data_IF_719913240326
#
_entry.id   IF_719913240326
#
_cell.length_a   1.000
_cell.length_b   1.000
_cell.length_c   1.000
_cell.angle_alpha   90.00
_cell.angle_beta   90.00
_cell.angle_gamma   90.00
#
_symmetry.space_group_name_H-M   'P 1'
#
loop_
_entity.id
_entity.type
_entity.pdbx_description
1 polymer ?
#
# COMPACT_ATOMS: atom_id res chain seq x y z
N UNK A 1 -28.97 -35.82 -47.92
CA UNK A 1 -28.04 -35.10 -47.17
C UNK A 1 -28.36 -35.14 -45.46
N UNK A 2 -27.79 -36.02 -44.84
CA UNK A 2 -27.80 -36.00 -43.69
C UNK A 2 -27.96 -34.58 -42.78
N UNK A 3 -28.67 -33.92 -41.52
CA UNK A 3 -28.40 -34.35 -40.46
C UNK A 3 -29.20 -33.48 -39.70
N UNK A 4 -29.71 -34.46 -38.91
CA UNK A 4 -31.03 -33.78 -37.63
C UNK A 4 -29.88 -33.19 -36.52
N UNK A 5 -30.65 -32.16 -35.29
CA UNK A 5 -30.17 -32.33 -33.80
C UNK A 5 -31.46 -31.04 -33.94
N UNK A 6 -32.33 -31.35 -33.15
CA UNK A 6 -32.49 -31.58 -31.45
C UNK A 6 -32.53 -30.46 -30.51
N UNK A 7 -33.45 -30.22 -30.01
CA UNK A 7 -34.46 -30.21 -28.89
C UNK A 7 -33.94 -29.71 -27.60
N UNK A 8 -34.26 -29.10 -26.59
CA UNK A 8 -35.26 -28.45 -26.24
C UNK A 8 -35.03 -27.80 -25.06
N UNK A 9 -36.32 -27.06 -24.04
CA UNK A 9 -36.46 -26.45 -23.31
C UNK A 9 -35.30 -25.23 -22.92
N UNK A 10 -36.36 -23.86 -22.34
CA UNK A 10 -37.46 -23.64 -21.62
C UNK A 10 -37.31 -23.38 -20.19
N UNK A 11 -36.91 -22.10 -19.51
CA UNK A 11 -37.40 -21.77 -18.44
C UNK A 11 -37.87 -20.04 -18.81
N UNK A 12 -39.32 -20.40 -18.69
CA UNK A 12 -40.21 -19.67 -18.28
C UNK A 12 -40.67 -18.55 -17.08
N UNK A 13 -40.64 -17.24 -17.01
CA UNK A 13 -40.32 -16.36 -16.02
C UNK A 13 -41.85 -16.33 -15.73
N UNK A 14 -41.88 -16.41 -14.45
CA UNK A 14 -43.28 -16.45 -13.76
C UNK A 14 -43.29 -16.09 -12.61
N UNK A 15 -43.33 -14.87 -12.20
CA UNK A 15 -44.14 -13.35 -10.86
C UNK A 15 -45.18 -14.32 -10.63
N UNK A 16 -44.99 -14.03 -9.30
CA UNK A 16 -46.53 -14.38 -8.56
C UNK A 16 -46.29 -14.26 -6.80
N UNK A 17 -47.02 -12.88 -7.26
CA UNK A 17 -47.34 -12.71 -5.57
C UNK A 17 -48.32 -13.43 -4.97
N UNK A 18 -47.89 -13.73 -4.05
CA UNK A 18 -48.90 -13.48 -2.63
C UNK A 18 -48.71 -13.58 -1.18
N UNK A 19 -49.44 -12.97 -0.82
CA UNK A 19 -49.05 -12.13 1.16
C UNK A 19 -49.02 -13.45 2.05
N UNK A 20 -49.02 -13.46 3.33
CA UNK A 20 -49.60 -13.32 4.05
C UNK A 20 -49.05 -13.72 5.59
N UNK A 21 -49.22 -12.47 6.69
CA UNK A 21 -49.03 -13.31 8.31
C UNK A 21 -47.92 -12.58 8.88
N UNK A 22 -47.88 -11.47 9.43
CA UNK A 22 -47.72 -11.37 10.65
C UNK A 22 -48.20 -10.77 11.72
N UNK A 23 -47.25 -11.60 12.91
CA UNK A 23 -47.82 -11.41 14.26
C UNK A 23 -47.28 -11.86 15.29
N UNK A 24 -47.19 -11.29 16.72
CA UNK A 24 -46.99 -12.24 17.74
C UNK A 24 -45.36 -11.65 17.70
N UNK A 25 -44.58 -10.82 18.59
CA UNK A 25 -44.29 -10.96 20.13
C UNK A 25 -43.72 -9.17 20.55
N UNK A 26 -44.49 -9.21 21.55
CA UNK A 26 -44.37 -8.52 22.57
C UNK A 26 -43.37 -7.42 23.41
N UNK A 27 -44.19 -6.54 23.49
CA UNK A 27 -44.06 -5.49 25.06
C UNK A 27 -42.46 -5.20 24.93
N UNK A 28 -42.32 -3.84 24.75
CA UNK A 28 -41.10 -2.63 25.08
C UNK A 28 -41.45 -2.85 26.31
N UNK A 29 -40.31 -2.92 27.53
CA UNK A 29 -40.60 -2.31 28.80
C UNK A 29 -39.10 -0.96 28.56
N UNK A 30 -40.26 0.24 28.96
CA UNK A 30 -39.56 1.65 28.67
C UNK A 30 -38.65 1.53 30.41
N UNK A 31 -37.38 1.75 30.22
CA UNK A 31 -36.75 2.19 31.67
C UNK A 31 -35.35 2.60 31.71
N UNK A 32 -34.78 3.40 32.29
CA UNK A 32 -33.42 3.69 32.79
C UNK A 32 -32.42 4.30 31.76
N UNK A 33 -32.48 5.17 31.93
CA UNK A 33 -30.90 6.79 31.76
C UNK A 33 -30.10 5.71 32.35
N UNK A 34 -29.00 5.97 31.78
CA UNK A 34 -27.88 5.86 32.92
C UNK A 34 -27.08 6.79 31.42
N UNK A 35 -26.91 8.20 31.52
CA UNK A 35 -25.69 8.69 31.10
C UNK A 35 -24.15 8.43 31.53
N UNK A 36 -23.23 7.77 30.91
CA UNK A 36 -22.44 7.32 30.75
C UNK A 36 -21.32 8.31 29.85
N UNK A 37 -20.39 9.14 30.13
CA UNK A 37 -19.22 9.80 29.80
C UNK A 37 -18.96 9.35 28.27
N UNK A 38 -19.21 10.51 27.69
CA UNK A 38 -18.32 11.02 26.37
C UNK A 38 -16.31 10.78 26.54
N UNK A 39 -16.06 9.51 26.88
CA UNK A 39 -14.36 9.62 26.69
C UNK A 39 -14.76 9.13 25.21
N UNK A 40 -14.48 10.21 24.13
CA UNK A 40 -13.99 9.73 22.95
C UNK A 40 -12.59 8.85 22.78
N UNK A 41 -12.55 8.18 23.00
CA UNK A 41 -11.13 7.31 23.55
C UNK A 41 -11.38 6.56 22.20
N UNK A 42 -10.68 7.13 20.77
CA UNK A 42 -10.06 6.84 19.19
C UNK A 42 -9.38 7.91 18.81
N UNK A 43 -8.14 7.33 18.04
CA UNK A 43 -7.79 6.28 17.91
C UNK A 43 -6.48 6.23 18.26
N UNK A 44 -5.66 5.38 19.18
CA UNK A 44 -4.65 4.35 19.13
C UNK A 44 -5.14 3.52 18.60
N UNK A 45 -5.35 3.27 17.44
CA UNK A 45 -5.16 1.54 16.73
C UNK A 45 -4.10 1.63 16.84
N UNK A 46 -3.19 0.87 17.81
CA UNK A 46 -2.03 0.16 17.60
C UNK A 46 -2.42 -1.49 17.00
N UNK A 47 -2.17 -1.26 15.65
CA UNK A 47 -1.86 -2.10 14.74
C UNK A 47 -1.53 -2.97 15.56
N UNK A 48 -1.54 -4.04 16.16
CA UNK A 48 -0.76 -5.48 16.55
C UNK A 48 -1.13 -6.11 15.03
N UNK A 49 -0.12 -5.73 14.27
CA UNK A 49 0.33 -6.07 12.85
C UNK A 49 0.67 -7.62 13.26
N UNK A 50 0.21 -8.20 13.39
CA UNK A 50 0.88 -9.47 13.82
C UNK A 50 1.61 -10.03 12.25
N UNK A 51 3.26 -9.58 12.38
CA UNK A 51 3.86 -9.40 11.40
C UNK A 51 4.02 -10.57 10.53
N UNK A 52 3.45 -10.29 9.63
CA UNK A 52 3.80 -11.39 8.09
C UNK A 52 5.40 -11.45 8.02
N UNK A 53 5.85 -10.48 8.12
CA UNK A 53 7.27 -10.04 7.87
C UNK A 53 8.37 -10.49 9.05
N UNK A 54 9.57 -11.82 8.47
CA UNK A 54 10.50 -11.93 9.54
C UNK A 54 11.37 -10.85 9.90
N UNK A 55 11.77 -11.00 11.17
CA UNK A 55 12.34 -9.75 11.66
C UNK A 55 13.69 -9.29 10.72
N UNK A 56 14.17 -9.53 9.68
CA UNK A 56 15.01 -9.10 8.39
C UNK A 56 14.75 -8.63 7.70
N UNK A 57 13.06 -8.93 6.95
CA UNK A 57 12.66 -8.43 6.31
C UNK A 57 11.72 -6.75 6.56
N UNK A 58 11.53 -7.14 7.60
CA UNK A 58 10.51 -5.89 8.51
C UNK A 58 12.04 -4.64 8.42
N UNK A 59 13.57 -4.75 9.01
CA UNK A 59 14.23 -4.03 8.75
C UNK A 59 14.28 -3.45 6.92
N UNK A 60 14.40 -4.33 6.23
CA UNK A 60 14.76 -3.78 4.98
C UNK A 60 13.61 -3.20 4.31
N UNK A 61 12.45 -3.27 4.68
CA UNK A 61 10.97 -2.49 4.68
C UNK A 61 11.18 -1.25 5.63
N UNK A 62 11.71 -1.05 6.40
CA UNK A 62 12.13 0.20 7.41
C UNK A 62 13.11 1.08 6.19
N UNK A 63 13.90 0.72 5.79
CA UNK A 63 14.87 1.77 5.18
C UNK A 63 14.25 1.49 3.65
N UNK A 64 13.65 0.95 3.00
CA UNK A 64 12.65 1.79 2.12
C UNK A 64 12.10 2.91 2.15
N UNK A 65 11.27 2.47 3.96
CA UNK A 65 10.33 3.93 3.92
C UNK A 65 11.05 5.27 4.52
N UNK A 66 12.85 4.74 4.11
CA UNK A 66 13.46 5.78 4.65
C UNK A 66 14.12 6.81 3.02
N UNK A 67 13.90 6.11 2.02
CA UNK A 67 14.24 6.59 0.62
C UNK A 67 13.01 6.16 0.13
N UNK A 68 11.89 6.68 0.42
CA UNK A 68 10.88 6.80 -0.30
C UNK A 68 10.23 8.38 0.48
N UNK A 69 10.31 9.05 -0.45
CA UNK A 69 9.61 10.37 0.16
C UNK A 69 8.35 10.24 0.03
N UNK A 70 7.87 10.77 1.50
CA UNK A 70 6.54 10.91 2.32
C UNK A 70 5.51 12.16 1.51
N UNK A 71 4.64 11.94 0.96
CA UNK A 71 3.81 13.00 0.72
C UNK A 71 3.48 13.12 1.96
N UNK A 72 4.07 14.32 2.91
CA UNK A 72 3.42 14.66 4.24
C UNK A 72 2.06 14.84 3.89
N UNK A 73 1.63 14.65 4.95
CA UNK A 73 0.21 14.85 5.61
C UNK A 73 -0.06 16.14 5.70
N UNK A 74 0.40 17.44 4.99
CA UNK A 74 0.09 18.34 5.36
C UNK A 74 1.54 19.44 4.76
N UNK A 75 0.93 19.70 3.10
CA UNK A 75 1.04 20.72 2.70
C UNK A 75 0.32 21.95 3.61
N UNK A 76 0.14 22.26 4.90
CA UNK A 76 -0.07 23.20 5.59
C UNK A 76 1.15 23.92 5.69
N UNK A 77 0.85 25.25 5.27
CA UNK A 77 1.64 26.21 5.32
C UNK A 77 2.29 27.23 6.62
N UNK A 78 2.51 25.90 7.71
CA UNK A 78 3.26 26.63 8.81
C UNK A 78 4.10 25.23 9.48
N UNK A 79 5.22 25.58 9.03
CA UNK A 79 6.47 25.67 10.10
C UNK A 79 6.06 24.03 11.17
N UNK A 80 6.71 22.64 11.09
CA UNK A 80 7.18 21.76 11.23
C UNK A 80 9.03 22.61 11.39
N UNK A 81 9.02 23.31 11.93
CA UNK A 81 11.13 23.63 11.77
C UNK A 81 11.64 22.32 12.34
N UNK A 82 12.35 21.72 10.99
CA UNK A 82 14.14 21.56 11.61
C UNK A 82 14.40 22.71 10.25
N UNK A 83 14.43 23.79 10.87
CA UNK A 83 15.58 24.91 10.31
C UNK A 83 15.69 24.86 9.38
N UNK A 84 14.89 26.00 8.37
CA UNK A 84 15.82 26.92 7.52
C UNK A 84 14.51 27.47 6.74
N UNK A 85 13.41 27.97 6.56
CA UNK A 85 12.83 29.21 6.07
C UNK A 85 13.11 30.37 6.84
N UNK A 86 14.01 31.12 6.15
CA UNK A 86 14.16 32.55 6.57
C UNK A 86 15.46 33.42 7.20
N UNK A 87 16.71 32.44 6.60
CA UNK A 87 17.69 32.89 6.24
C UNK A 87 18.70 33.13 5.23
N UNK A 88 18.80 34.60 4.99
CA UNK A 88 19.12 35.07 4.08
C UNK A 88 20.76 34.72 4.02
N UNK A 89 21.37 34.10 3.41
CA UNK A 89 23.08 34.07 3.31
C UNK A 89 23.34 33.59 4.66
N UNK A 90 23.63 32.15 4.69
CA UNK A 90 24.83 31.73 5.67
C UNK A 90 24.55 30.01 5.49
N UNK A 91 25.59 29.43 4.45
CA UNK A 91 25.91 28.59 4.32
C UNK A 91 25.72 27.23 5.83
N UNK A 92 24.85 26.89 6.28
CA UNK A 92 24.53 25.54 6.30
C UNK A 92 24.50 24.18 5.90
N UNK A 93 25.54 24.34 6.17
CA UNK A 93 26.24 22.49 5.74
C UNK A 93 25.36 21.31 5.56
N UNK A 94 25.46 21.40 4.12
CA UNK A 94 25.89 20.19 3.37
C UNK A 94 25.52 18.62 4.24
N UNK A 95 24.72 18.50 5.00
CA UNK A 95 24.25 17.23 6.01
C UNK A 95 22.73 16.94 5.84
N UNK A 96 21.84 17.38 5.07
CA UNK A 96 20.97 17.45 4.61
C UNK A 96 20.83 16.31 3.63
N UNK A 97 20.19 15.12 4.10
CA UNK A 97 19.97 13.78 3.37
C UNK A 97 19.50 14.48 1.54
N UNK A 98 20.15 14.96 0.87
CA UNK A 98 20.34 14.87 -0.89
C UNK A 98 19.06 13.92 -1.23
N UNK A 99 17.91 14.05 -1.51
CA UNK A 99 17.02 12.84 -1.64
C UNK A 99 17.74 12.79 -3.24
N UNK A 100 17.52 11.45 -3.88
CA UNK A 100 17.76 11.52 -4.79
C UNK A 100 16.98 11.37 -6.00
N UNK A 101 15.35 11.64 -5.83
CA UNK A 101 14.93 12.19 -6.46
C UNK A 101 14.93 13.41 -7.48
N UNK A 102 14.64 13.68 -8.58
CA UNK A 102 15.19 15.19 -9.24
C UNK A 102 14.17 16.23 -8.62
N UNK A 103 15.05 17.15 -8.53
CA UNK A 103 14.26 18.72 -8.75
C UNK A 103 12.93 18.92 -7.78
N UNK A 104 13.05 20.24 -7.33
CA UNK A 104 11.63 21.08 -6.92
C UNK A 104 10.46 20.26 -8.25
N UNK A 105 10.18 19.22 -7.61
CA UNK A 105 8.70 18.97 -8.42
C UNK A 105 7.54 19.04 -7.65
N UNK A 106 7.60 19.79 -6.75
CA UNK A 106 6.99 19.59 -5.61
C UNK A 106 5.17 19.88 -6.01
N UNK A 107 5.13 20.45 -6.89
CA UNK A 107 4.18 21.71 -7.72
C UNK A 107 3.70 20.62 -9.03
N UNK A 108 4.21 19.74 -9.85
CA UNK A 108 4.06 19.23 -10.21
C UNK A 108 2.43 18.06 -10.17
N UNK A 109 1.68 18.21 -10.79
CA UNK A 109 -0.06 16.82 -10.17
C UNK A 109 0.97 15.56 -10.47
N UNK A 110 1.52 15.37 -11.77
CA UNK A 110 1.63 13.65 -11.92
C UNK A 110 2.93 13.37 -10.96
N UNK A 111 3.73 13.86 -10.55
CA UNK A 111 4.41 13.70 -9.36
C UNK A 111 3.70 13.60 -7.94
N UNK A 112 2.96 14.68 -7.82
CA UNK A 112 2.25 14.27 -6.17
C UNK A 112 1.22 12.87 -6.27
N UNK A 113 0.54 12.88 -7.84
CA UNK A 113 -0.62 11.94 -7.67
C UNK A 113 0.20 10.28 -7.35
N UNK A 114 1.72 10.03 -8.35
CA UNK A 114 2.45 9.13 -8.58
C UNK A 114 3.28 8.58 -7.05
N UNK A 115 3.40 9.82 -5.99
CA UNK A 115 3.94 9.88 -4.55
C UNK A 115 2.73 9.18 -4.31
N UNK A 116 1.76 9.60 -4.21
CA UNK A 116 0.28 9.01 -3.40
C UNK A 116 -0.07 7.45 -3.70
N UNK A 117 -0.03 6.99 -5.06
CA UNK A 117 -0.15 6.18 -5.62
C UNK A 117 0.78 5.43 -4.76
N UNK A 118 2.04 5.43 -4.95
CA UNK A 118 2.95 4.77 -4.42
C UNK A 118 2.96 4.46 -2.66
N UNK A 119 2.08 5.50 -2.20
CA UNK A 119 2.42 5.47 -0.74
C UNK A 119 1.02 4.41 0.05
N UNK A 120 -0.06 4.96 -0.86
CA UNK A 120 -1.07 3.92 -0.64
C UNK A 120 -0.90 2.42 -0.71
N UNK A 121 -0.13 2.55 -1.98
CA UNK A 121 0.59 0.94 -2.12
C UNK A 121 1.49 0.32 -1.42
N UNK A 122 2.17 0.81 -0.44
CA UNK A 122 2.84 0.66 0.65
C UNK A 122 2.23 0.74 2.15
N UNK A 123 0.99 1.51 1.84
CA UNK A 123 0.44 1.05 3.50
C UNK A 123 -0.26 -0.29 3.38
N UNK A 124 -0.72 -0.49 2.54
CA UNK A 124 -1.25 -1.59 2.29
C UNK A 124 -0.62 -3.07 2.93
N UNK A 125 1.06 -2.59 2.41
CA UNK A 125 2.34 -3.46 3.08
C UNK A 125 2.22 -3.29 4.46
N UNK A 126 1.94 -2.43 5.22
CA UNK A 126 2.07 -1.76 6.86
C UNK A 126 0.95 -2.75 7.37
N UNK A 127 -0.23 -2.46 6.58
CA UNK A 127 -1.55 -3.26 6.92
C UNK A 127 -1.69 -5.31 7.16
N UNK A 128 -0.54 -5.15 6.55
CA UNK A 128 -0.11 -6.69 5.92
C UNK A 128 -1.03 -7.76 4.99
N UNK A 129 -2.05 -6.46 4.02
CA UNK A 129 -2.64 -6.50 3.07
C UNK A 129 -1.81 -7.02 1.42
N UNK A 130 -0.83 -7.72 2.01
CA UNK A 130 -0.25 -8.32 0.81
C UNK A 130 -0.48 -8.61 -0.53
N UNK A 131 -1.04 -9.02 -0.67
CA UNK A 131 -1.93 -9.69 -1.90
C UNK A 131 -2.13 -8.32 -2.63
N UNK A 132 -3.42 -7.26 -2.07
CA UNK A 132 -3.49 -5.99 -2.72
C UNK A 132 -2.05 -5.06 -2.41
N UNK A 133 -1.70 -5.41 -2.18
CA UNK A 133 -0.18 -4.23 -2.09
C UNK A 133 0.51 -4.88 -3.41
N UNK A 134 0.58 -6.36 -3.45
CA UNK A 134 1.00 -6.33 -4.31
C UNK A 134 0.48 -6.09 -6.02
N UNK A 135 -0.65 -6.53 -6.21
CA UNK A 135 -1.97 -5.53 -6.68
C UNK A 135 -1.56 -3.88 -7.52
N UNK A 136 -1.78 -3.56 -5.97
CA UNK A 136 -1.36 -1.92 -6.31
C UNK A 136 -0.05 -1.83 -6.73
N UNK A 137 1.01 -2.19 -6.31
CA UNK A 137 2.50 -1.61 -6.94
C UNK A 137 2.47 -2.01 -8.47
N UNK A 138 2.14 -3.07 -8.74
CA UNK A 138 1.64 -3.88 -10.34
C UNK A 138 1.02 -2.86 -10.88
N UNK A 139 0.10 -2.30 -9.90
CA UNK A 139 -0.69 -1.26 -10.79
C UNK A 139 0.40 0.41 -11.45
N UNK A 140 1.14 0.77 -10.17
CA UNK A 140 2.36 1.68 -9.97
C UNK A 140 3.05 1.57 -11.09
N UNK A 141 3.69 0.23 -11.09
CA UNK A 141 4.62 0.03 -12.10
C UNK A 141 4.07 0.17 -13.76
N UNK A 142 3.19 -0.36 -13.49
CA UNK A 142 2.47 -0.37 -15.06
C UNK A 142 1.95 1.38 -15.74
N UNK A 143 1.65 2.55 -15.06
CA UNK A 143 1.29 3.43 -14.77
C UNK A 143 2.59 4.30 -15.03
N UNK A 144 3.16 4.28 -14.29
CA UNK A 144 4.25 4.81 -14.27
C UNK A 144 5.54 4.33 -14.69
N UNK A 145 5.91 4.09 -15.79
CA UNK A 145 7.28 3.20 -16.78
C UNK A 145 8.41 4.10 -16.32
N UNK A 146 8.17 5.25 -16.23
CA UNK A 146 9.81 6.39 -16.13
C UNK A 146 9.52 6.83 -14.62
N UNK A 147 9.09 6.24 -13.72
CA UNK A 147 9.28 6.82 -12.42
C UNK A 147 10.45 6.52 -11.67
N UNK A 148 10.89 7.39 -11.11
CA UNK A 148 12.14 7.63 -10.34
C UNK A 148 11.99 6.69 -9.20
N UNK A 149 10.89 6.45 -8.61
CA UNK A 149 10.20 5.28 -7.82
C UNK A 149 10.10 4.03 -8.43
N UNK A 150 9.94 3.38 -9.83
CA UNK A 150 9.87 2.42 -10.15
C UNK A 150 10.55 1.27 -9.38
N UNK A 151 11.77 1.78 -8.74
CA UNK A 151 12.94 0.73 -8.13
C UNK A 151 12.09 0.61 -7.14
N UNK A 152 12.16 1.57 -6.25
CA UNK A 152 11.22 1.00 -4.98
C UNK A 152 10.09 0.51 -5.27
N UNK A 153 9.42 0.53 -6.03
CA UNK A 153 8.08 0.19 -5.92
C UNK A 153 8.41 -1.95 -6.69
N UNK A 154 9.17 -1.52 -7.22
CA UNK A 154 9.70 -3.50 -6.92
C UNK A 154 10.64 -3.91 -5.80
N UNK A 155 11.18 -2.83 -5.87
CA UNK A 155 11.72 -3.56 -4.56
C UNK A 155 10.53 -4.09 -3.13
N UNK A 156 9.60 -2.92 -2.84
CA UNK A 156 8.38 -3.05 -2.05
C UNK A 156 7.32 -3.96 -2.68
N UNK A 157 7.27 -4.33 -3.63
CA UNK A 157 6.47 -5.64 -4.25
C UNK A 157 7.12 -6.73 -3.72
N UNK A 158 8.45 -7.40 -4.15
CA UNK A 158 8.91 -8.25 -3.70
C UNK A 158 9.20 -8.44 -2.57
N UNK A 159 9.10 -7.38 -1.71
CA UNK A 159 8.89 -7.96 -0.13
C UNK A 159 7.73 -8.12 0.11
N UNK A 160 6.87 -7.63 -0.35
CA UNK A 160 5.25 -8.11 -0.32
C UNK A 160 4.72 -9.22 -0.55
N UNK A 161 5.44 -9.78 -1.93
CA UNK A 161 5.29 -10.95 -2.72
C UNK A 161 5.94 -12.29 -1.36
N UNK A 162 7.27 -12.15 -0.77
CA UNK A 162 8.08 -13.02 0.11
C UNK A 162 6.80 -12.81 1.45
N UNK A 163 6.52 -12.06 1.52
CA UNK A 163 5.74 -11.45 2.73
C UNK A 163 4.66 -12.83 2.57
N UNK A 164 3.87 -12.48 1.41
CA UNK A 164 2.72 -13.04 1.14
C UNK A 164 3.21 -14.48 0.40
N UNK A 165 4.13 -15.03 0.71
CA UNK A 165 4.62 -16.40 0.57
C UNK A 165 5.06 -17.13 -0.94
N UNK A 166 5.04 -15.88 -1.51
CA UNK A 166 5.76 -16.09 -3.08
C UNK A 166 6.81 -15.46 -3.39
N UNK A 167 7.80 -16.39 -2.53
CA UNK A 167 8.66 -15.96 -2.65
C UNK A 167 9.36 -16.33 -4.04
N UNK A 168 9.59 -17.34 -4.85
CA UNK A 168 10.05 -17.07 -6.04
C UNK A 168 9.46 -15.96 -6.64
N UNK A 169 8.71 -15.37 -6.70
CA UNK A 169 8.02 -14.19 -7.78
C UNK A 169 8.84 -12.95 -6.68
N UNK A 170 8.97 -12.64 -5.07
CA UNK A 170 10.13 -12.15 -4.91
C UNK A 170 11.13 -12.06 -5.56
N UNK A 171 11.93 -13.21 -5.51
CA UNK A 171 12.96 -12.80 -6.22
C UNK A 171 13.12 -12.67 -7.73
N UNK A 172 12.62 -12.89 -8.12
CA UNK A 172 12.29 -12.69 -9.74
C UNK A 172 12.50 -11.27 -9.72
N UNK A 173 11.46 -10.46 -9.22
CA UNK A 173 11.39 -9.39 -9.33
C UNK A 173 12.45 -8.44 -8.59
N UNK A 174 12.97 -8.72 -8.08
CA UNK A 174 14.63 -8.37 -7.55
C UNK A 174 15.46 -8.36 -8.36
N UNK A 175 15.91 -9.77 -8.86
CA UNK A 175 16.57 -9.85 -10.02
C UNK A 175 15.86 -9.31 -10.99
N UNK A 176 15.07 -8.94 -11.81
CA UNK A 176 14.40 -8.07 -12.58
C UNK A 176 15.06 -6.02 -12.21
N UNK A 177 14.79 -5.80 -11.09
CA UNK A 177 15.22 -4.61 -10.80
C UNK A 177 16.55 -4.46 -10.69
N UNK A 178 17.40 -5.48 -9.95
CA UNK A 178 18.81 -5.33 -10.14
C UNK A 178 19.40 -5.19 -11.37
N UNK A 179 18.53 -6.04 -12.59
CA UNK A 179 19.31 -5.88 -13.83
C UNK A 179 18.77 -4.65 -14.84
N UNK A 180 17.64 -4.20 -14.45
CA UNK A 180 17.32 -2.83 -14.40
C UNK A 180 17.77 -1.36 -13.77
N UNK A 181 17.96 -1.42 -12.38
CA UNK A 181 18.84 -0.23 -12.32
C UNK A 181 20.25 -0.78 -11.30
N UNK A 182 21.19 -1.52 -12.09
CA UNK A 182 22.27 -1.97 -11.28
C UNK A 182 22.71 -0.91 -10.37
N UNK A 183 22.71 0.54 -10.52
CA UNK A 183 23.15 1.78 -9.55
C UNK A 183 22.44 1.95 -8.62
N UNK A 184 20.97 1.36 -8.45
CA UNK A 184 20.74 2.01 -7.35
C UNK A 184 20.97 2.12 -6.25
N UNK A 185 20.37 3.04 -5.05
CA UNK A 185 20.68 3.03 -3.20
C UNK A 185 20.38 1.31 -3.13
N UNK A 186 19.17 1.09 -3.54
CA UNK A 186 19.04 0.05 -2.46
C UNK A 186 19.78 -1.39 -3.43
N UNK A 187 20.39 -1.92 -4.20
CA UNK A 187 21.03 -2.79 -4.92
C UNK A 187 21.81 -3.42 -3.54
N UNK A 188 22.29 -3.49 -2.88
CA UNK A 188 22.87 -4.12 -1.35
C UNK A 188 21.71 -4.84 -0.67
N UNK A 189 20.58 -4.32 -0.40
CA UNK A 189 19.45 -4.15 0.11
C UNK A 189 18.22 -4.91 -0.77
N UNK A 190 18.57 -5.57 -2.34
CA UNK A 190 17.78 -6.17 -2.71
C UNK A 190 18.82 -7.38 -2.84
N UNK A 191 19.82 -7.25 -3.33
CA UNK A 191 20.88 -8.74 -2.76
C UNK A 191 20.31 -9.47 -1.72
N UNK A 192 20.65 -8.99 -0.51
CA UNK A 192 20.32 -9.22 0.79
C UNK A 192 18.43 -9.90 0.67
N UNK A 193 17.65 -9.28 0.28
CA UNK A 193 16.18 -9.70 0.03
C UNK A 193 16.02 -11.03 -0.85
N UNK A 194 17.27 -11.15 -1.77
CA UNK A 194 17.35 -12.34 -3.01
C UNK A 194 17.71 -13.84 -1.85
N UNK A 195 18.69 -13.40 -1.10
CA UNK A 195 19.86 -14.42 0.05
C UNK A 195 18.46 -14.49 0.81
N UNK A 196 17.75 -13.46 1.77
CA UNK A 196 16.63 -13.79 2.00
C UNK A 196 15.43 -15.01 2.12
N UNK A 197 15.00 -14.46 0.85
CA UNK A 197 13.96 -15.15 0.29
C UNK A 197 14.46 -16.73 -0.25
N UNK A 198 15.36 -16.97 -1.00
CA UNK A 198 16.24 -17.97 -1.59
C UNK A 198 16.50 -18.96 -0.28
N UNK A 199 16.91 -18.35 0.90
CA UNK A 199 17.33 -19.77 2.16
C UNK A 199 16.09 -20.69 3.08
N UNK A 200 14.72 -20.65 2.56
CA UNK A 200 14.00 -21.46 3.15
C UNK A 200 13.24 -22.31 1.59
#
# INVERSE_FOLDING_TARGET
MTLALRNKFSRSNAILLTTLMASVLLTSPLTASVAVAATDTGLIQQTQSSSTFNGAMLKLWSKLRTLSPKADAGYSSQSQVIATAGVRGSEATDSALQPYWKGDKTNDVDFRTEIENLNKAQELVDQGQLPQAVQALDKFIKDYPASEFRANALFAKALAQGGAGDRTAGVQTLKSMLKDYPEHPLKADAQEAINLLSQT
#
